data_IF_039289662435
#
_entry.id   IF_039289662435
#
_cell.length_a   1.000
_cell.length_b   1.000
_cell.length_c   1.000
_cell.angle_alpha   90.00
_cell.angle_beta   90.00
_cell.angle_gamma   90.00
#
_symmetry.space_group_name_H-M   'P 1'
#
loop_
_entity.id
_entity.type
_entity.pdbx_description
1 polymer ?
#
# COMPACT_ATOMS: atom_id res chain seq x y z
N UNK A 1 20.09 11.96 15.17
CA UNK A 1 19.30 10.90 14.74
C UNK A 1 19.62 9.73 15.77
N UNK A 2 18.77 9.05 16.42
CA UNK A 2 19.09 8.07 17.34
C UNK A 2 18.63 6.85 16.73
N UNK A 3 19.24 5.50 16.78
CA UNK A 3 18.86 4.17 15.88
C UNK A 3 17.87 3.47 16.13
N UNK A 4 16.81 4.22 17.32
CA UNK A 4 15.07 3.61 17.23
C UNK A 4 14.47 4.81 16.36
N UNK A 5 14.68 6.21 15.91
CA UNK A 5 14.20 7.10 14.92
C UNK A 5 14.23 6.51 13.76
N UNK A 6 15.46 5.79 12.89
CA UNK A 6 15.54 4.40 11.87
C UNK A 6 14.63 3.74 12.14
N UNK A 7 14.81 2.74 12.85
CA UNK A 7 13.34 1.56 13.31
C UNK A 7 11.79 2.40 12.64
N UNK A 8 11.88 3.19 13.97
CA UNK A 8 10.26 4.07 13.83
C UNK A 8 10.31 4.56 12.14
N UNK A 9 11.21 5.07 11.44
CA UNK A 9 10.57 5.26 10.52
C UNK A 9 10.59 3.70 9.12
N UNK A 10 11.49 3.19 9.62
CA UNK A 10 11.47 2.21 8.65
C UNK A 10 10.36 1.53 9.10
N UNK A 11 9.81 0.78 10.33
CA UNK A 11 8.50 0.56 10.63
C UNK A 11 7.38 0.83 9.51
N UNK A 12 7.26 2.34 9.79
CA UNK A 12 6.49 2.96 9.52
C UNK A 12 6.36 3.12 7.67
N UNK A 13 7.18 2.59 6.63
CA UNK A 13 7.20 2.18 5.97
C UNK A 13 6.78 0.56 5.42
N UNK A 14 7.23 -0.09 6.52
CA UNK A 14 6.93 -1.64 6.10
C UNK A 14 5.18 -1.53 6.24
N UNK A 15 4.40 -0.69 7.33
CA UNK A 15 3.16 -0.85 7.70
C UNK A 15 2.55 -0.49 6.09
N UNK A 16 2.85 0.99 5.92
CA UNK A 16 2.75 1.38 4.20
C UNK A 16 2.21 0.42 3.25
N UNK A 17 3.78 -0.25 2.99
CA UNK A 17 3.99 -1.45 1.80
C UNK A 17 3.14 -2.54 2.49
N UNK A 18 2.70 -3.05 3.08
CA UNK A 18 1.97 -4.04 3.80
C UNK A 18 0.54 -3.46 2.92
N UNK A 19 -0.02 -2.09 3.57
CA UNK A 19 -1.05 -1.39 2.70
C UNK A 19 -1.41 -1.57 2.04
N UNK A 20 -0.58 -1.35 1.09
CA UNK A 20 -0.06 -1.28 -0.73
C UNK A 20 -0.23 -2.33 -1.11
N UNK A 21 0.28 -3.55 -0.87
CA UNK A 21 0.72 -4.78 -1.33
C UNK A 21 -1.32 -5.27 -0.88
N UNK A 22 -1.79 -5.35 0.48
CA UNK A 22 -3.28 -6.05 0.35
C UNK A 22 -4.23 -5.64 -0.30
N UNK A 23 -4.49 -4.29 -0.29
CA UNK A 23 -5.21 -3.11 -1.73
C UNK A 23 -4.81 -3.43 -3.09
N UNK A 24 -3.10 -3.81 -3.41
CA UNK A 24 -3.05 -4.31 -5.25
C UNK A 24 -3.87 -5.45 -4.68
N UNK A 25 -3.48 -6.46 -4.28
CA UNK A 25 -3.79 -8.05 -3.96
C UNK A 25 -5.67 -8.23 -3.86
N UNK A 26 -6.16 -7.04 -3.27
CA UNK A 26 -7.37 -7.02 -3.33
C UNK A 26 -8.48 -6.49 -5.25
N UNK A 27 -7.75 -5.56 -5.39
CA UNK A 27 -8.10 -4.68 -6.82
C UNK A 27 -7.70 -6.27 -7.74
N UNK A 28 -6.62 -6.72 -7.84
CA UNK A 28 -6.02 -8.32 -8.90
C UNK A 28 -7.13 -9.07 -8.93
N UNK A 29 -7.91 -9.53 -7.35
CA UNK A 29 -8.83 -10.77 -6.80
C UNK A 29 -9.89 -10.43 -7.84
N UNK A 30 -10.24 -8.59 -7.51
CA UNK A 30 -11.46 -8.70 -8.16
C UNK A 30 -11.77 -7.82 -9.45
N UNK A 31 -10.67 -7.76 -10.08
CA UNK A 31 -10.50 -7.55 -11.60
C UNK A 31 -11.76 -7.75 -12.43
N UNK A 32 -12.03 -8.82 -12.27
CA UNK A 32 -13.44 -9.68 -13.01
C UNK A 32 -14.52 -9.41 -12.35
N UNK A 33 -15.03 -9.10 -11.04
CA UNK A 33 -15.95 -8.87 -10.44
C UNK A 33 -17.08 -7.54 -10.58
N UNK A 34 -18.12 -8.47 -11.34
CA UNK A 34 -19.14 -7.16 -12.22
C UNK A 34 -19.89 -7.04 -10.99
N UNK A 35 -20.77 -7.77 -10.08
CA UNK A 35 -21.27 -7.48 -8.36
C UNK A 35 -20.82 -7.46 -7.54
N UNK A 36 -21.05 -6.89 -6.54
CA UNK A 36 -20.87 -6.57 -5.09
C UNK A 36 -21.68 -6.89 -4.45
N UNK A 37 -21.55 -6.83 -2.68
CA UNK A 37 -22.74 -6.80 -2.36
C UNK A 37 -23.54 -4.91 -2.02
N UNK A 38 -22.38 -4.12 -2.61
CA UNK A 38 -22.97 -2.97 -2.03
C UNK A 38 -23.71 -2.81 -3.85
N UNK A 39 -23.29 -3.49 -5.01
CA UNK A 39 -23.88 -3.52 -5.98
C UNK A 39 -23.28 -2.55 -7.45
N UNK A 40 -23.59 -3.34 -8.08
CA UNK A 40 -22.65 -3.01 -9.71
C UNK A 40 -21.35 -3.38 -9.48
N UNK A 41 -20.18 -3.56 -10.38
CA UNK A 41 -18.67 -3.74 -10.32
C UNK A 41 -18.08 -3.46 -8.90
N UNK A 42 -16.99 -3.94 -9.10
CA UNK A 42 -15.83 -3.54 -8.20
C UNK A 42 -15.19 -2.48 -8.50
N UNK A 43 -14.83 -1.26 -7.62
CA UNK A 43 -14.19 -0.29 -8.19
C UNK A 43 -12.77 -0.50 -7.12
N UNK A 44 -11.87 -0.07 -8.49
CA UNK A 44 -10.24 -0.40 -8.19
C UNK A 44 -10.28 0.94 -6.77
N UNK A 45 -9.50 0.48 -5.82
CA UNK A 45 -9.31 1.09 -4.88
C UNK A 45 -7.46 1.55 -4.63
N UNK A 46 -7.22 2.46 -3.59
CA UNK A 46 -5.82 3.41 -4.17
C UNK A 46 -5.50 3.95 -2.64
N UNK A 47 -4.59 3.16 -1.98
CA UNK A 47 -3.77 3.73 -0.60
C UNK A 47 -3.50 5.05 -0.68
N UNK A 48 -4.09 6.18 -0.13
CA UNK A 48 -3.50 7.47 0.24
C UNK A 48 -2.41 7.53 1.32
N UNK A 49 -1.36 8.37 1.09
CA UNK A 49 -0.06 8.01 2.23
C UNK A 49 0.01 9.65 2.60
N UNK A 50 0.27 9.82 3.98
CA UNK A 50 0.83 11.05 4.25
C UNK A 50 2.13 10.93 5.23
N UNK A 51 2.74 11.93 4.97
CA UNK A 51 4.27 12.19 5.55
C UNK A 51 3.36 12.59 7.42
N UNK A 52 3.67 11.79 8.05
CA UNK A 52 3.47 11.41 9.82
C UNK A 52 4.87 12.11 10.41
N UNK A 53 4.87 13.38 11.62
CA UNK A 53 6.07 13.87 11.92
C UNK A 53 6.36 12.12 12.97
N UNK A 54 7.68 12.26 12.83
CA UNK A 54 8.14 11.32 14.45
C UNK A 54 8.56 11.89 15.42
N UNK A 55 7.13 12.13 16.16
CA UNK A 55 6.83 13.48 17.19
C UNK A 55 7.87 13.04 18.45
N UNK A 56 8.54 13.50 19.31
CA UNK A 56 8.98 13.20 20.69
C UNK A 56 9.44 14.56 21.28
N UNK A 57 8.61 14.52 22.17
CA UNK A 57 8.67 16.18 23.04
C UNK A 57 10.32 16.34 23.54
N UNK A 58 10.73 17.59 23.31
CA UNK A 58 12.10 17.59 23.27
C UNK A 58 12.86 17.43 22.20
N UNK A 59 12.26 17.29 20.88
CA UNK A 59 13.33 16.79 20.05
C UNK A 59 14.23 17.90 19.70
N UNK A 60 15.64 17.55 19.34
CA UNK A 60 16.33 18.82 18.44
C UNK A 60 15.86 19.31 16.94
N UNK A 61 16.53 20.26 16.73
CA UNK A 61 15.70 20.95 15.58
C UNK A 61 15.44 19.86 14.07
N UNK A 62 16.61 18.95 13.99
CA UNK A 62 16.93 18.03 13.10
C UNK A 62 16.01 16.86 13.34
N UNK A 63 15.77 16.50 15.08
CA UNK A 63 15.23 15.38 14.80
C UNK A 63 13.52 15.83 14.80
N UNK A 64 13.24 17.07 14.67
CA UNK A 64 11.83 17.58 14.08
C UNK A 64 11.44 17.69 12.80
N UNK A 65 12.37 17.49 12.07
CA UNK A 65 12.18 17.55 10.72
C UNK A 65 12.02 15.91 10.13
N UNK A 66 12.50 14.81 10.75
CA UNK A 66 12.10 13.43 10.40
C UNK A 66 10.77 13.65 10.74
N UNK A 67 10.81 12.25 9.25
CA UNK A 67 8.63 11.66 9.12
C UNK A 67 8.62 10.40 8.95
N UNK A 68 7.81 9.81 9.32
CA UNK A 68 7.56 8.31 9.01
C UNK A 68 6.32 8.88 7.80
N UNK A 69 5.63 7.79 7.64
CA UNK A 69 4.53 7.60 6.59
C UNK A 69 3.60 6.98 7.15
N UNK A 70 2.13 7.21 7.33
CA UNK A 70 1.14 6.87 7.54
C UNK A 70 -0.02 6.60 6.90
N UNK A 71 -0.70 5.73 6.43
CA UNK A 71 -2.20 5.30 5.37
C UNK A 71 -3.30 6.28 5.78
N UNK A 72 -3.19 7.44 5.33
CA UNK A 72 -4.70 8.33 5.85
C UNK A 72 -5.83 7.54 4.97
N UNK A 73 -5.98 7.12 3.94
CA UNK A 73 -7.56 6.72 3.77
C UNK A 73 -7.32 5.43 2.43
N UNK A 74 -8.33 5.12 2.17
CA UNK A 74 -8.33 4.21 0.90
C UNK A 74 -9.56 4.87 0.30
N UNK A 75 -8.97 4.94 -0.92
CA UNK A 75 -10.05 5.96 -1.82
C UNK A 75 -10.18 4.86 -2.99
N UNK A 76 -10.79 4.90 -3.76
CA UNK A 76 -12.02 4.47 -4.75
C UNK A 76 -11.99 5.23 -5.88
N UNK A 77 -11.38 4.27 -6.69
CA UNK A 77 -11.13 5.45 -8.45
C UNK A 77 -11.90 5.79 -8.34
N UNK A 78 -12.54 6.88 -9.20
CA UNK A 78 -13.62 7.66 -9.82
C UNK A 78 -13.73 7.47 -10.85
N UNK A 79 -12.71 6.88 -11.65
CA UNK A 79 -13.48 6.20 -12.94
C UNK A 79 -14.08 5.36 -13.53
N UNK A 80 -14.76 5.49 -14.57
CA UNK A 80 -16.32 4.64 -15.24
C UNK A 80 -15.49 3.69 -15.23
N UNK A 81 -16.25 1.98 -14.71
CA UNK A 81 -15.90 1.20 -15.72
C UNK A 81 -16.01 0.57 -16.91
N UNK A 82 -15.76 0.00 -17.41
CA UNK A 82 -15.50 -1.07 -18.72
C UNK A 82 -16.56 -1.02 -18.99
N UNK A 83 -17.29 -1.17 -19.78
CA UNK A 83 -18.41 -1.90 -20.87
C UNK A 83 -17.97 -2.65 -21.66
N UNK A 84 -18.36 -4.07 -21.52
CA UNK A 84 -18.32 -5.18 -22.78
C UNK A 84 -19.72 -6.04 -23.05
N UNK A 85 -19.64 -6.23 -24.37
CA UNK A 85 -21.19 -6.84 -24.97
C UNK A 85 -20.53 -7.98 -24.55
N UNK A 86 -21.81 -8.56 -23.45
CA UNK A 86 -21.76 -9.62 -23.15
C UNK A 86 -23.25 -10.01 -22.93
N UNK A 87 -24.45 -10.46 -24.15
CA UNK A 87 -25.31 -10.63 -23.72
C UNK A 87 -25.60 -12.49 -23.02
N UNK A 88 -25.19 -12.70 -22.69
CA UNK A 88 -25.35 -14.07 -21.92
C UNK A 88 -24.92 -13.95 -20.73
N UNK A 89 -24.92 -13.34 -20.21
CA UNK A 89 -24.03 -13.08 -18.74
C UNK A 89 -25.08 -12.70 -18.00
N UNK A 90 -24.82 -13.20 -16.42
CA UNK A 90 -26.18 -12.87 -15.69
C UNK A 90 -26.44 -11.36 -15.12
N UNK A 91 -25.12 -10.68 -15.22
CA UNK A 91 -25.08 -9.34 -14.82
C UNK A 91 -25.63 -8.43 -15.78
N UNK A 92 -25.70 -9.17 -17.25
CA UNK A 92 -25.93 -8.36 -18.34
C UNK A 92 -27.13 -6.80 -18.09
N UNK A 93 -26.78 -5.79 -18.80
CA UNK A 93 -28.15 -5.08 -18.83
C UNK A 93 -29.30 -5.06 -19.50
N UNK A 94 -30.17 -4.50 -20.35
CA UNK A 94 -31.03 -4.94 -21.14
C UNK A 94 -30.56 -4.91 -22.97
N UNK A 95 -29.44 -4.20 -22.74
CA UNK A 95 -29.15 -3.87 -23.93
C UNK A 95 -27.70 -5.20 -24.42
N UNK A 96 -27.86 -6.04 -23.44
CA UNK A 96 -26.45 -6.71 -23.58
C UNK A 96 -24.90 -6.33 -23.21
N UNK A 97 -25.20 -5.52 -22.30
CA UNK A 97 -23.35 -4.95 -21.80
C UNK A 97 -23.51 -5.46 -20.42
N UNK A 98 -22.22 -5.36 -20.21
CA UNK A 98 -21.73 -5.91 -18.31
C UNK A 98 -20.78 -4.76 -18.29
N UNK A 99 -20.62 -4.63 -16.85
CA UNK A 99 -19.74 -3.37 -16.67
C UNK A 99 -18.67 -4.11 -15.96
N UNK A 100 -17.54 -4.05 -15.94
CA UNK A 100 -16.35 -4.59 -15.47
C UNK A 100 -15.70 -3.72 -14.73
N UNK A 101 -14.76 -4.00 -13.71
CA UNK A 101 -14.14 -2.83 -13.02
C UNK A 101 -12.71 -2.43 -13.72
N UNK A 102 -12.63 -1.13 -13.46
CA UNK A 102 -11.24 -0.40 -14.67
C UNK A 102 -10.58 -0.53 -13.44
N UNK A 103 -9.70 -2.22 -13.80
CA UNK A 103 -8.66 -2.49 -12.77
C UNK A 103 -7.82 -2.60 -14.22
N UNK A 104 -6.75 -2.68 -14.18
CA UNK A 104 -5.84 -3.16 -15.27
C UNK A 104 -4.79 -3.72 -14.77
N UNK A 105 -4.68 -5.30 -14.75
CA UNK A 105 -3.99 -6.07 -14.30
C UNK A 105 -2.29 -5.98 -14.21
N UNK A 106 -2.18 -5.98 -15.42
CA UNK A 106 -0.68 -5.47 -15.53
C UNK A 106 -0.06 -4.31 -14.62
N UNK A 107 -0.72 -3.35 -14.68
CA UNK A 107 -0.41 -2.34 -13.42
C UNK A 107 -0.34 -2.55 -12.18
N UNK A 108 -1.67 -3.43 -11.62
CA UNK A 108 -1.71 -3.85 -10.18
C UNK A 108 -0.49 -4.97 -10.30
N UNK A 109 -0.48 -6.18 -10.96
CA UNK A 109 1.03 -7.10 -10.90
C UNK A 109 2.31 -5.98 -10.50
N UNK A 110 2.90 -5.00 -11.61
CA UNK A 110 3.74 -4.27 -11.31
C UNK A 110 3.68 -3.07 -10.43
N UNK A 111 2.49 -2.85 -9.75
CA UNK A 111 2.70 -2.32 -8.32
C UNK A 111 2.66 -3.38 -7.26
N UNK A 112 2.43 -4.50 -7.21
CA UNK A 112 2.43 -5.51 -6.40
C UNK A 112 4.17 -6.09 -6.35
N UNK A 113 4.92 -6.20 -7.02
CA UNK A 113 6.04 -6.33 -7.64
C UNK A 113 7.14 -5.86 -6.73
N UNK A 114 6.68 -3.94 -7.22
CA UNK A 114 7.46 -2.58 -6.55
C UNK A 114 7.49 -2.77 -5.26
N UNK A 115 6.03 -2.76 -4.52
CA UNK A 115 5.72 -2.65 -3.00
C UNK A 115 6.48 -3.76 -2.50
N UNK A 116 6.23 -5.01 -2.71
CA UNK A 116 7.39 -5.99 -2.47
C UNK A 116 8.94 -5.75 -1.99
N UNK A 117 9.07 -5.41 -2.76
CA UNK A 117 10.83 -4.71 -3.48
C UNK A 117 11.25 -3.65 -2.23
N UNK A 118 9.54 -2.51 -1.95
CA UNK A 118 10.23 -1.28 -0.87
C UNK A 118 10.13 -2.15 0.31
N UNK A 119 8.93 -3.21 0.35
CA UNK A 119 8.74 -3.99 2.12
C UNK A 119 10.46 -4.78 2.19
N UNK A 120 10.96 -5.46 0.86
CA UNK A 120 11.65 -5.98 1.69
C UNK A 120 12.83 -4.85 2.08
N UNK A 121 13.36 -3.54 0.84
CA UNK A 121 14.04 -3.13 1.29
C UNK A 121 14.18 -2.16 2.67
N UNK A 122 13.07 -2.31 3.55
CA UNK A 122 12.50 -2.09 4.83
C UNK A 122 12.94 -2.86 5.91
N UNK A 123 12.52 -4.22 5.61
CA UNK A 123 12.91 -5.15 6.46
C UNK A 123 14.58 -5.26 6.48
N UNK A 124 15.45 -5.02 5.69
CA UNK A 124 16.94 -4.76 5.10
C UNK A 124 17.53 -4.21 6.63
N UNK A 125 16.49 -2.65 5.92
CA UNK A 125 17.22 -1.65 6.99
C UNK A 125 16.99 -1.81 8.56
N UNK A 126 15.86 -2.60 9.04
CA UNK A 126 16.14 -2.62 10.60
C UNK A 126 16.87 -3.63 10.44
N UNK A 127 17.33 -4.73 9.87
CA UNK A 127 17.98 -5.78 10.16
C UNK A 127 19.69 -5.61 10.66
N UNK A 128 20.06 -4.75 9.55
CA UNK A 128 21.23 -3.43 9.31
C UNK A 128 21.37 -2.51 10.76
N UNK A 129 20.32 -2.02 10.99
CA UNK A 129 19.68 -1.50 12.38
C UNK A 129 20.62 -2.05 13.59
N UNK A 130 19.74 -3.39 14.09
CA UNK A 130 19.50 -4.44 14.83
C UNK A 130 21.11 -4.97 14.84
N UNK A 131 21.57 -4.95 13.89
CA UNK A 131 23.08 -5.81 13.78
C UNK A 131 24.18 -4.88 13.85
N UNK A 132 24.10 -3.25 13.64
CA UNK A 132 24.82 -2.43 14.30
C UNK A 132 24.64 -2.20 15.27
N UNK A 133 23.06 -2.52 16.34
CA UNK A 133 23.39 -2.55 17.72
C UNK A 133 23.65 -3.34 18.43
N UNK A 134 23.73 -4.57 18.00
CA UNK A 134 24.71 -5.50 18.65
C UNK A 134 26.07 -5.62 18.91
N UNK A 135 26.37 -5.19 17.38
CA UNK A 135 28.19 -4.67 17.11
C UNK A 135 29.15 -3.55 17.85
N UNK A 136 28.03 -2.45 18.67
CA UNK A 136 28.62 -1.87 19.09
C UNK A 136 28.19 -2.19 20.42
N UNK A 137 27.25 -3.07 21.15
CA UNK A 137 27.20 -3.77 22.61
C UNK A 137 28.30 -4.33 22.60
N UNK A 138 28.93 -5.42 21.99
CA UNK A 138 30.28 -5.84 22.46
C UNK A 138 31.28 -5.19 21.99
N UNK A 139 31.81 -4.22 21.10
CA UNK A 139 32.71 -3.41 21.65
C UNK A 139 32.65 -2.53 22.81
N UNK A 140 31.88 -2.44 23.73
CA UNK A 140 31.62 -1.83 25.10
C UNK A 140 31.73 -2.86 26.04
N UNK A 141 31.73 -3.91 25.80
CA UNK A 141 32.61 -5.29 27.02
C UNK A 141 33.84 -5.18 27.11
#
# INVERSE_FOLDING_TARGET
MKMSDIMDIATSGLRVQRTRMNVTASNIANAQTTRTAEGGPYRRRDPVFHAQRVARPFASSLERSLRGVEVDSIASDPREPVTRYMPHHPDANEEGYVAFPNVNLVEEQANLVSSSRSFEANLLVISKVRSMAEALMRIGQ
#
